data_IF_841194564926
#
_entry.id   IF_841194564926
#
_cell.length_a   1.000
_cell.length_b   1.000
_cell.length_c   1.000
_cell.angle_alpha   90.00
_cell.angle_beta   90.00
_cell.angle_gamma   90.00
#
_symmetry.space_group_name_H-M   'P 1'
#
loop_
_entity.id
_entity.type
_entity.pdbx_description
1 polymer ?
#
# COMPACT_ATOMS: atom_id res chain seq x y z
N UNK A 1 18.31 27.30 83.52
CA UNK A 1 18.67 25.75 82.53
C UNK A 1 17.85 26.42 81.44
N UNK A 2 18.30 26.48 80.48
CA UNK A 2 17.44 26.56 78.99
C UNK A 2 17.57 25.59 78.32
N UNK A 3 16.37 24.56 78.14
CA UNK A 3 16.80 23.15 77.03
C UNK A 3 16.75 23.86 75.71
N UNK A 4 17.61 23.02 74.86
CA UNK A 4 18.10 23.61 73.61
C UNK A 4 17.15 23.08 72.69
N UNK A 5 16.43 23.87 72.23
CA UNK A 5 14.86 23.73 71.05
C UNK A 5 16.44 22.61 69.44
N UNK A 6 16.22 21.99 69.60
CA UNK A 6 16.69 20.82 68.18
C UNK A 6 15.79 21.66 67.37
N UNK A 7 16.24 22.03 66.50
CA UNK A 7 15.33 22.67 65.18
C UNK A 7 15.90 21.25 63.96
N UNK A 8 14.79 20.25 63.85
CA UNK A 8 15.28 18.99 62.90
C UNK A 8 14.81 19.95 61.79
N UNK A 9 15.34 20.30 60.60
CA UNK A 9 15.25 20.74 59.69
C UNK A 9 14.88 19.13 58.86
N UNK A 10 13.67 19.18 58.54
CA UNK A 10 13.42 17.64 57.44
C UNK A 10 13.43 18.61 56.20
N UNK A 11 14.34 18.82 55.43
CA UNK A 11 14.52 18.69 53.77
C UNK A 11 13.60 17.60 53.48
N UNK A 12 12.32 18.02 53.07
CA UNK A 12 11.62 17.64 51.85
C UNK A 12 12.63 17.20 50.87
N UNK A 13 13.25 16.14 50.20
CA UNK A 13 13.54 15.54 49.43
C UNK A 13 12.15 15.63 47.96
N UNK A 14 11.78 16.65 47.35
CA UNK A 14 11.24 16.73 46.10
C UNK A 14 12.03 15.62 45.37
N UNK A 15 11.12 14.25 45.17
CA UNK A 15 11.81 13.43 44.13
C UNK A 15 11.34 14.02 42.28
N UNK A 16 11.98 14.18 42.17
CA UNK A 16 11.43 14.48 40.79
C UNK A 16 11.36 13.37 39.64
N UNK A 17 9.67 12.77 39.73
CA UNK A 17 9.70 11.68 39.14
C UNK A 17 9.86 12.51 37.63
N UNK A 18 10.92 12.07 37.20
CA UNK A 18 11.29 12.55 35.54
C UNK A 18 10.47 11.52 34.81
N UNK A 19 8.91 11.76 34.62
CA UNK A 19 8.20 11.01 33.61
C UNK A 19 8.86 11.31 32.56
N UNK A 20 10.00 9.80 31.67
CA UNK A 20 10.13 9.63 30.38
C UNK A 20 8.91 9.48 29.55
N UNK A 21 8.01 10.55 28.97
CA UNK A 21 7.30 9.95 28.43
C UNK A 21 7.78 9.67 27.06
N UNK A 22 8.55 7.77 26.46
CA UNK A 22 8.56 7.39 25.15
C UNK A 22 7.35 7.83 24.71
N UNK A 23 7.90 8.77 23.31
CA UNK A 23 6.83 9.07 22.94
C UNK A 23 6.75 8.22 21.74
N UNK A 24 5.99 7.06 21.73
CA UNK A 24 6.24 5.47 20.37
C UNK A 24 5.85 6.42 19.54
N UNK A 25 6.73 6.53 18.67
CA UNK A 25 6.91 6.94 16.99
C UNK A 25 5.73 5.59 16.66
N UNK A 26 4.53 5.31 16.52
CA UNK A 26 3.78 4.75 15.59
C UNK A 26 4.30 5.25 14.25
N UNK A 27 5.19 4.45 13.51
CA UNK A 27 5.59 4.62 12.00
C UNK A 27 4.26 4.32 11.68
N UNK A 28 3.73 5.70 11.39
CA UNK A 28 2.18 5.22 10.39
C UNK A 28 2.69 4.75 8.72
N UNK A 29 2.55 3.18 8.47
CA UNK A 29 2.73 2.46 7.21
C UNK A 29 1.87 3.61 6.25
N UNK A 30 2.55 3.78 5.28
CA UNK A 30 1.70 4.96 4.10
C UNK A 30 0.49 3.76 3.94
N UNK A 31 -0.12 4.32 3.44
CA UNK A 31 -1.44 3.47 3.06
C UNK A 31 -1.16 2.58 1.80
N UNK A 32 -1.38 1.78 1.52
CA UNK A 32 -0.82 0.59 0.24
C UNK A 32 -0.96 1.51 -1.06
N UNK A 33 -0.20 2.02 -1.81
CA UNK A 33 -0.57 2.94 -3.09
C UNK A 33 -1.16 1.82 -4.06
N UNK A 34 -2.21 3.18 -4.50
CA UNK A 34 -3.40 2.54 -6.25
C UNK A 34 -2.35 2.86 -7.01
N UNK A 35 -2.02 1.94 -8.06
CA UNK A 35 -1.57 1.98 -9.52
C UNK A 35 -2.65 2.23 -10.28
N UNK A 36 -2.80 3.29 -11.59
CA UNK A 36 -3.80 3.10 -12.65
C UNK A 36 -2.46 2.62 -13.82
N UNK A 37 -3.28 1.34 -15.00
CA UNK A 37 -3.17 1.07 -16.08
C UNK A 37 -4.48 1.13 -17.07
N UNK A 38 -4.08 2.07 -18.19
CA UNK A 38 -5.34 2.27 -18.62
C UNK A 38 -5.17 1.13 -19.89
N UNK A 39 -6.31 0.70 -20.79
CA UNK A 39 -6.36 0.53 -21.68
C UNK A 39 -6.50 1.04 -22.86
N UNK A 40 -5.82 1.07 -23.68
CA UNK A 40 -6.11 2.12 -25.05
C UNK A 40 -5.04 1.62 -26.09
N UNK A 41 -5.79 2.09 -27.20
CA UNK A 41 -5.09 1.60 -28.97
C UNK A 41 -4.63 0.32 -28.62
N UNK A 42 -5.64 -0.57 -28.03
CA UNK A 42 -4.92 -2.16 -27.86
C UNK A 42 -4.31 -2.35 -27.02
N UNK A 43 -3.67 -1.31 -25.81
CA UNK A 43 -2.44 -1.61 -25.46
C UNK A 43 -2.21 -1.18 -23.85
N UNK A 44 -1.64 -2.10 -22.60
CA UNK A 44 -2.20 -1.59 -21.49
C UNK A 44 -0.89 -0.69 -21.09
N UNK A 45 -1.29 0.55 -20.83
CA UNK A 45 -0.54 1.97 -20.24
C UNK A 45 -0.34 2.32 -19.26
N UNK A 46 0.61 1.91 -18.45
CA UNK A 46 1.83 1.62 -18.53
C UNK A 46 1.50 0.07 -18.71
N UNK A 47 2.97 -0.44 -19.54
CA UNK A 47 2.98 -2.33 -19.74
C UNK A 47 3.66 -2.72 -18.94
N UNK A 48 4.19 -1.97 -17.75
CA UNK A 48 5.41 -2.19 -16.90
C UNK A 48 4.78 -1.41 -15.30
N UNK A 49 4.48 -1.91 -14.14
CA UNK A 49 4.76 -0.80 -12.87
C UNK A 49 5.01 -1.68 -11.99
N UNK A 50 5.89 -1.15 -10.87
CA UNK A 50 6.36 -1.79 -9.58
C UNK A 50 5.34 -1.20 -8.89
N UNK A 51 5.09 -2.37 -7.81
CA UNK A 51 3.95 -1.41 -6.85
C UNK A 51 4.44 -1.73 -5.30
N UNK A 52 4.12 -2.07 -4.21
CA UNK A 52 4.57 -2.33 -2.78
C UNK A 52 3.46 -3.78 -2.82
N UNK A 53 4.04 -4.64 -2.09
CA UNK A 53 3.23 -5.66 -1.24
C UNK A 53 2.09 -4.68 -0.83
N UNK A 54 0.86 -5.38 -0.90
CA UNK A 54 -0.52 -4.68 -0.41
C UNK A 54 -1.28 -3.77 -1.59
N UNK A 55 -0.43 -3.25 -2.46
CA UNK A 55 -0.84 -2.47 -3.63
C UNK A 55 -2.22 -2.81 -4.29
N UNK A 56 -2.87 -1.90 -4.70
CA UNK A 56 -4.17 -2.55 -5.81
C UNK A 56 -3.83 -1.67 -6.84
N UNK A 57 -3.85 -2.28 -8.05
CA UNK A 57 -4.04 -1.93 -9.44
C UNK A 57 -5.19 -1.85 -9.83
N UNK A 58 -5.69 -1.07 -10.63
CA UNK A 58 -6.93 -0.59 -11.30
C UNK A 58 -6.18 -0.50 -12.95
N UNK A 59 -7.08 -1.47 -13.41
CA UNK A 59 -7.36 -1.67 -14.92
C UNK A 59 -8.58 -0.96 -15.45
N UNK A 60 -8.51 0.08 -16.35
CA UNK A 60 -9.61 0.81 -17.09
C UNK A 60 -9.73 0.86 -18.73
N UNK A 61 -10.37 0.35 -19.47
CA UNK A 61 -10.95 0.39 -20.70
C UNK A 61 -11.35 1.61 -21.06
N UNK A 62 -10.34 2.36 -21.87
CA UNK A 62 -10.66 3.22 -22.49
C UNK A 62 -10.87 3.35 -23.99
N UNK A 63 -10.63 1.78 -24.77
CA UNK A 63 -10.83 1.62 -26.05
C UNK A 63 -12.18 1.58 -26.35
N UNK A 64 -12.87 1.46 -27.73
CA UNK A 64 -14.49 1.13 -27.90
C UNK A 64 -14.76 0.05 -28.07
N UNK A 65 -13.33 -1.09 -27.77
CA UNK A 65 -13.91 -2.73 -28.01
C UNK A 65 -13.66 -3.11 -26.48
N UNK A 66 -14.06 -3.94 -26.37
CA UNK A 66 -13.98 -5.00 -25.37
C UNK A 66 -12.43 -5.46 -24.98
N UNK A 67 -12.08 -5.46 -23.70
CA UNK A 67 -11.06 -6.45 -23.26
C UNK A 67 -11.38 -6.82 -22.17
N UNK A 68 -10.06 -7.38 -21.86
CA UNK A 68 -9.91 -8.71 -20.91
C UNK A 68 -8.69 -8.37 -20.21
N UNK A 69 -8.39 -8.57 -18.73
CA UNK A 69 -7.42 -8.76 -17.69
C UNK A 69 -6.93 -10.07 -17.00
N UNK A 70 -5.91 -11.06 -17.65
CA UNK A 70 -5.53 -12.36 -17.21
C UNK A 70 -4.76 -12.28 -16.68
N UNK A 71 -4.58 -12.95 -15.45
CA UNK A 71 -3.22 -13.40 -15.08
C UNK A 71 -2.27 -14.89 -15.86
N UNK A 72 -1.44 -14.61 -16.46
CA UNK A 72 -0.81 -15.62 -16.66
C UNK A 72 -0.51 -17.07 -16.06
N UNK A 73 -0.83 -16.49 -14.78
CA UNK A 73 -0.29 -17.63 -14.00
C UNK A 73 -1.86 -17.93 -12.99
N UNK A 74 -2.86 -17.76 -13.57
CA UNK A 74 -4.17 -17.87 -13.17
C UNK A 74 -4.58 -17.11 -11.68
N UNK A 75 -3.81 -16.42 -11.49
CA UNK A 75 -4.28 -15.67 -10.36
C UNK A 75 -5.14 -14.51 -10.03
N UNK A 76 -5.75 -14.16 -11.22
CA UNK A 76 -6.53 -13.34 -11.57
C UNK A 76 -7.36 -13.27 -13.10
N UNK A 77 -8.56 -12.90 -12.94
CA UNK A 77 -9.12 -12.85 -14.76
C UNK A 77 -10.48 -11.91 -14.20
N UNK A 78 -10.73 -10.54 -15.14
CA UNK A 78 -11.63 -9.85 -15.10
C UNK A 78 -12.61 -10.67 -16.29
N UNK A 79 -14.04 -9.84 -16.09
CA UNK A 79 -14.85 -10.37 -17.47
C UNK A 79 -14.15 -9.74 -18.62
N UNK A 80 -15.12 -9.55 -19.47
CA UNK A 80 -14.42 -8.83 -20.87
C UNK A 80 -15.19 -6.95 -20.32
N UNK A 81 -14.39 -6.51 -20.51
CA UNK A 81 -14.41 -4.60 -19.77
C UNK A 81 -14.79 -3.95 -21.59
N UNK A 82 -16.26 -3.31 -21.47
CA UNK A 82 -16.41 -2.47 -22.80
C UNK A 82 -16.25 -1.11 -22.41
N UNK A 83 -16.06 0.05 -22.74
CA UNK A 83 -15.48 1.81 -22.30
C UNK A 83 -15.96 1.74 -21.51
N UNK A 84 -14.77 2.66 -20.78
CA UNK A 84 -15.19 2.85 -19.27
C UNK A 84 -15.19 2.06 -17.91
N UNK A 85 -15.39 0.92 -18.43
CA UNK A 85 -15.48 -0.53 -17.58
C UNK A 85 -14.01 -0.57 -16.65
N UNK A 86 -13.74 -0.54 -15.70
CA UNK A 86 -12.25 -1.02 -14.84
C UNK A 86 -12.83 -2.74 -14.15
N UNK A 87 -11.62 -3.19 -13.46
CA UNK A 87 -11.31 -4.30 -13.10
C UNK A 87 -9.83 -3.36 -12.02
N UNK A 88 -10.17 -4.33 -11.12
CA UNK A 88 -8.92 -4.14 -9.67
C UNK A 88 -8.74 -5.30 -9.10
N UNK A 89 -7.43 -5.43 -8.54
CA UNK A 89 -6.90 -6.42 -8.63
C UNK A 89 -5.76 -5.91 -6.88
N UNK A 90 -5.48 -6.88 -6.08
CA UNK A 90 -4.81 -6.46 -4.71
C UNK A 90 -3.65 -7.51 -4.96
N UNK A 91 -2.46 -7.20 -4.82
CA UNK A 91 -1.07 -8.11 -4.99
C UNK A 91 -0.84 -7.76 -3.34
N UNK A 92 -0.75 -9.25 -2.45
CA UNK A 92 -0.71 -9.28 -1.18
C UNK A 92 1.24 -9.51 -1.13
N UNK A 93 1.15 -10.51 -1.93
CA UNK A 93 3.19 -11.17 -1.85
C UNK A 93 3.81 -10.14 -3.16
N UNK A 94 5.44 -9.90 -2.62
CA UNK A 94 5.89 -9.78 -3.54
C UNK A 94 6.18 -11.10 -4.73
N UNK A 95 6.92 -10.28 -5.89
CA UNK A 95 7.00 -11.20 -7.14
C UNK A 95 6.72 -10.55 -8.58
N UNK A 96 6.79 -11.34 -9.84
CA UNK A 96 6.47 -10.66 -11.13
C UNK A 96 5.64 -11.63 -11.80
N UNK A 97 4.40 -10.96 -11.67
CA UNK A 97 3.01 -11.30 -12.50
C UNK A 97 2.79 -10.83 -14.11
N UNK A 98 2.90 -11.70 -14.90
CA UNK A 98 2.30 -11.40 -16.33
C UNK A 98 0.60 -11.24 -16.48
N UNK A 99 0.11 -10.13 -17.02
CA UNK A 99 -0.76 -10.66 -17.45
C UNK A 99 -0.85 -10.58 -19.03
N UNK A 100 -2.39 -11.29 -19.84
CA UNK A 100 -2.55 -10.44 -21.29
C UNK A 100 -3.77 -10.34 -21.24
N UNK A 101 -4.39 -9.65 -22.19
CA UNK A 101 -5.76 -9.65 -22.83
C UNK A 101 -6.43 -11.19 -23.71
N UNK A 102 -6.97 -11.60 -23.28
CA UNK A 102 -7.84 -12.81 -23.17
C UNK A 102 -8.37 -12.88 -25.04
N UNK A 103 -8.67 -11.89 -25.56
CA UNK A 103 -9.36 -11.82 -26.59
C UNK A 103 -8.61 -10.56 -27.51
N UNK A 104 -7.26 -10.55 -27.53
CA UNK A 104 -6.20 -9.95 -27.55
C UNK A 104 -4.42 -10.09 -27.24
N UNK A 105 -4.33 -11.54 -27.81
CA UNK A 105 -2.88 -12.31 -26.84
C UNK A 105 -1.67 -11.07 -26.92
N UNK A 106 -1.66 -10.23 -28.19
CA UNK A 106 -0.44 -9.09 -28.00
C UNK A 106 -0.67 -8.38 -26.85
N UNK A 107 -1.20 -8.14 -26.59
CA UNK A 107 -1.76 -7.35 -25.44
C UNK A 107 -0.91 -7.77 -24.35
N UNK A 108 -0.17 -7.36 -23.67
CA UNK A 108 0.66 -8.33 -22.55
C UNK A 108 0.92 -6.91 -21.69
N UNK A 109 1.30 -7.25 -20.27
CA UNK A 109 1.58 -6.36 -19.21
C UNK A 109 2.38 -7.03 -18.09
N UNK A 110 3.42 -6.27 -17.34
CA UNK A 110 3.86 -7.26 -16.12
C UNK A 110 3.68 -6.16 -14.79
N UNK A 111 3.12 -6.77 -13.60
CA UNK A 111 3.58 -6.37 -12.32
C UNK A 111 4.59 -6.56 -11.83
N UNK A 112 5.43 -5.69 -10.79
CA UNK A 112 6.44 -6.23 -10.03
C UNK A 112 6.26 -5.33 -8.70
N UNK A 113 5.74 -6.67 -8.05
CA UNK A 113 5.25 -6.50 -6.54
C UNK A 113 7.01 -6.32 -5.86
N UNK A 114 7.03 -5.67 -5.01
CA UNK A 114 7.87 -5.87 -4.53
C UNK A 114 7.87 -5.88 -2.62
#
# INVERSE_FOLDING_TARGET
>A
MNPAKYLTSRRAGRLAVLCLLAAAHQANAAPPAAAQIEIKNFMFTPNAVTIKAGSTVTWSNKDDEPHTVVSDAGLFRSAAMDTDESFSFTFDKPGTYHFTCSIHPRMVGTIIVE
#
